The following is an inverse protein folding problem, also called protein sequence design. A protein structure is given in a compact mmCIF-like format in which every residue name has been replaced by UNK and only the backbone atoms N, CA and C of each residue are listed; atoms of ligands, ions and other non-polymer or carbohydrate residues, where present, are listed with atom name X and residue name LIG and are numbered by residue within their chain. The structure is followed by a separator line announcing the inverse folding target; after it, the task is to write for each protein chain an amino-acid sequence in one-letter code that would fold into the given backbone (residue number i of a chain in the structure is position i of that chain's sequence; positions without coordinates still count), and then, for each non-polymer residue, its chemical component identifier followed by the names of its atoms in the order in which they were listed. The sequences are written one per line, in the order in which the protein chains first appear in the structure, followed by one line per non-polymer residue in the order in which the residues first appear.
data_IF_230277349947
#
_entry.id   IF_230277349947
#
_cell.length_a   1.000
_cell.length_b   1.000
_cell.length_c   1.000
_cell.angle_alpha   90.00
_cell.angle_beta   90.00
_cell.angle_gamma   90.00
#
_symmetry.space_group_name_H-M   'P 1'
#
loop_
_entity.id
_entity.type
_entity.pdbx_description
1 polymer ?
#
# COMPACT_ATOMS: atom_id res chain seq x y z
N UNK A 1 7.43 8.70 -32.75
CA UNK A 1 6.76 7.74 -32.00
C UNK A 1 5.57 6.56 -33.01
N UNK A 2 6.31 5.87 -33.28
CA UNK A 2 5.44 4.60 -34.11
C UNK A 2 3.94 3.98 -33.35
N UNK A 3 2.60 4.60 -34.00
CA UNK A 3 1.44 4.43 -33.09
C UNK A 3 1.46 2.57 -32.92
N UNK A 4 1.98 1.74 -33.82
CA UNK A 4 1.96 0.21 -33.83
C UNK A 4 3.21 -0.19 -32.64
N UNK A 5 3.35 0.52 -31.68
CA UNK A 5 3.91 -0.52 -30.60
C UNK A 5 2.98 -0.15 -28.88
N UNK A 6 2.17 -0.04 -29.27
CA UNK A 6 0.87 0.56 -28.01
C UNK A 6 -0.73 -0.75 -28.04
N UNK A 7 -0.79 -1.67 -28.87
CA UNK A 7 -0.88 -2.75 -28.70
C UNK A 7 -0.50 -4.07 -27.80
N UNK A 8 -0.75 -4.28 -26.70
CA UNK A 8 -1.21 -5.34 -25.37
C UNK A 8 -1.10 -6.79 -26.08
N UNK A 9 0.53 -7.31 -26.17
CA UNK A 9 0.01 -8.64 -26.71
C UNK A 9 -0.93 -9.25 -26.24
N UNK A 10 -1.15 -10.05 -27.15
CA UNK A 10 -2.85 -10.90 -26.77
C UNK A 10 -2.76 -12.10 -26.10
N UNK A 11 -1.65 -12.51 -26.22
CA UNK A 11 -0.96 -13.62 -25.14
C UNK A 11 -0.72 -12.81 -23.94
N UNK A 12 -0.54 -11.88 -23.61
CA UNK A 12 -0.16 -11.31 -21.86
C UNK A 12 -2.17 -10.95 -21.29
N UNK A 13 -2.66 -10.33 -22.77
CA UNK A 13 -4.34 -10.13 -22.12
C UNK A 13 -4.66 -11.21 -21.73
N UNK A 14 -4.62 -12.50 -22.61
CA UNK A 14 -5.40 -13.55 -22.18
C UNK A 14 -5.10 -14.49 -20.90
N UNK A 15 -3.64 -14.00 -20.78
CA UNK A 15 -2.89 -14.83 -19.87
C UNK A 15 -2.90 -13.98 -18.16
N UNK A 16 -3.13 -12.72 -18.51
CA UNK A 16 -2.81 -11.59 -17.19
C UNK A 16 -3.84 -11.10 -17.05
N UNK A 17 -4.82 -11.27 -16.50
CA UNK A 17 -6.48 -11.03 -15.90
C UNK A 17 -6.84 -11.08 -14.83
N UNK A 18 -7.61 -10.44 -14.52
CA UNK A 18 -9.15 -11.10 -13.41
C UNK A 18 -10.32 -11.72 -14.47
N UNK A 19 -10.23 -12.75 -14.21
CA UNK A 19 -11.55 -13.93 -14.81
C UNK A 19 -12.76 -12.77 -14.81
N UNK A 20 -13.41 -13.13 -15.76
CA UNK A 20 -15.01 -12.59 -15.51
C UNK A 20 -15.62 -13.39 -14.30
N UNK A 21 -15.16 -14.87 -14.65
CA UNK A 21 -16.19 -15.78 -14.03
C UNK A 21 -15.69 -14.94 -12.42
N UNK A 22 -14.40 -14.90 -12.20
CA UNK A 22 -14.30 -14.65 -10.76
C UNK A 22 -14.93 -13.30 -10.10
N UNK A 23 -15.23 -12.34 -10.95
CA UNK A 23 -16.21 -10.97 -10.53
C UNK A 23 -17.30 -11.28 -11.14
N UNK A 24 -18.07 -12.25 -11.12
CA UNK A 24 -19.38 -12.47 -11.86
C UNK A 24 -20.39 -12.21 -10.92
N UNK A 25 -21.50 -11.70 -11.75
CA UNK A 25 -22.08 -11.19 -10.02
C UNK A 25 -21.76 -9.87 -9.15
N UNK A 26 -20.65 -9.33 -9.61
CA UNK A 26 -19.95 -8.23 -9.02
C UNK A 26 -19.56 -7.10 -9.94
N UNK A 27 -19.66 -7.17 -11.05
CA UNK A 27 -19.56 -6.32 -12.01
C UNK A 27 -19.93 -4.85 -12.26
N UNK A 28 -21.61 -5.08 -11.58
CA UNK A 28 -22.16 -3.85 -11.74
C UNK A 28 -21.78 -3.01 -10.45
N UNK A 29 -21.23 -3.42 -9.07
CA UNK A 29 -21.37 -2.64 -8.19
C UNK A 29 -19.33 -2.12 -8.94
N UNK A 30 -18.61 -3.19 -9.22
CA UNK A 30 -17.57 -2.57 -9.58
C UNK A 30 -17.29 -1.22 -10.30
N UNK A 31 -18.01 -1.42 -11.59
CA UNK A 31 -18.22 -0.24 -12.80
C UNK A 31 -18.42 0.88 -11.70
N UNK A 32 -19.57 0.82 -10.62
CA UNK A 32 -20.05 1.88 -9.96
C UNK A 32 -19.00 2.80 -9.14
N UNK A 33 -18.69 1.89 -8.61
CA UNK A 33 -17.68 2.43 -7.45
C UNK A 33 -16.14 2.80 -8.49
N UNK A 34 -16.07 2.67 -9.43
CA UNK A 34 -14.90 3.13 -10.69
C UNK A 34 -15.70 4.76 -10.59
N UNK A 35 -16.93 4.49 -11.65
CA UNK A 35 -17.85 5.77 -11.57
C UNK A 35 -17.75 7.05 -10.48
N UNK A 36 -18.11 5.95 -9.55
CA UNK A 36 -18.00 6.99 -7.90
C UNK A 36 -16.50 7.40 -7.36
N UNK A 37 -15.33 6.66 -8.33
CA UNK A 37 -14.35 7.44 -7.60
C UNK A 37 -14.24 6.58 -6.17
N UNK A 38 -14.27 5.42 -5.53
CA UNK A 38 -14.39 4.49 -4.77
C UNK A 38 -13.40 3.52 -5.16
N UNK A 39 -12.93 3.17 -6.27
CA UNK A 39 -12.13 2.81 -6.37
C UNK A 39 -10.57 2.82 -6.81
N UNK A 40 -9.59 2.86 -6.08
CA UNK A 40 -8.48 3.46 -6.45
C UNK A 40 -7.52 2.67 -7.83
N UNK A 41 -7.91 3.03 -8.61
CA UNK A 41 -6.96 2.88 -9.74
C UNK A 41 -5.51 3.54 -10.48
N UNK A 42 -5.48 4.05 -10.05
CA UNK A 42 -4.06 5.57 -10.45
C UNK A 42 -2.79 4.67 -10.57
N UNK A 43 -2.95 3.34 -9.73
CA UNK A 43 -1.21 2.68 -9.92
C UNK A 43 -1.40 1.50 -10.77
N UNK A 44 -2.45 1.49 -11.67
CA UNK A 44 -2.51 0.47 -12.70
C UNK A 44 -1.86 1.02 -13.75
N UNK A 45 -0.93 0.20 -14.36
CA UNK A 45 0.20 0.80 -15.24
C UNK A 45 -0.87 0.88 -16.79
N UNK A 46 -0.30 2.01 -17.46
CA UNK A 46 -0.88 1.97 -19.14
C UNK A 46 -0.61 0.71 -19.99
N UNK A 47 0.54 0.31 -19.65
CA UNK A 47 1.13 -1.41 -20.31
C UNK A 47 1.59 -1.93 -19.23
N UNK A 48 1.90 -3.81 -20.00
CA UNK A 48 2.75 -4.41 -19.46
C UNK A 48 3.94 -3.94 -19.04
N UNK A 49 4.62 -3.15 -20.30
CA UNK A 49 6.30 -3.30 -20.27
C UNK A 49 5.85 -2.27 -19.03
N UNK A 50 5.35 -0.88 -19.20
CA UNK A 50 5.31 -0.52 -17.92
C UNK A 50 5.17 -1.19 -16.75
N UNK A 51 4.43 -1.89 -16.53
CA UNK A 51 4.37 -2.95 -15.01
C UNK A 51 5.77 -3.37 -14.58
N UNK A 52 6.77 -3.48 -15.69
CA UNK A 52 7.49 -4.26 -15.49
C UNK A 52 8.69 -3.71 -14.77
N UNK A 53 8.66 -1.93 -14.80
CA UNK A 53 9.18 -0.77 -14.25
C UNK A 53 9.06 -0.22 -13.01
N UNK A 54 9.83 -0.32 -12.16
CA UNK A 54 10.16 0.46 -10.77
C UNK A 54 10.53 1.87 -10.84
N UNK A 55 9.99 2.66 -10.66
CA UNK A 55 10.45 3.65 -10.55
C UNK A 55 9.73 4.86 -9.53
N UNK A 56 10.20 6.21 -9.26
CA UNK A 56 9.52 7.08 -8.62
C UNK A 56 7.84 7.11 -8.26
N UNK A 57 8.11 7.36 -9.70
CA UNK A 57 6.35 7.29 -9.94
C UNK A 57 5.57 6.53 -9.29
N UNK A 58 5.69 4.65 -9.85
CA UNK A 58 5.24 3.96 -9.53
C UNK A 58 5.46 3.47 -7.81
N UNK A 59 6.35 3.87 -7.31
CA UNK A 59 6.42 4.30 -5.87
C UNK A 59 5.30 5.28 -5.18
N UNK A 60 5.82 6.12 -5.46
CA UNK A 60 4.29 7.20 -5.17
C UNK A 60 3.30 6.52 -5.23
N UNK A 61 2.93 5.99 -6.79
CA UNK A 61 1.68 5.31 -6.44
C UNK A 61 0.87 4.36 -6.05
N UNK A 62 1.59 3.59 -5.53
CA UNK A 62 1.60 2.82 -4.77
C UNK A 62 1.40 2.58 -3.44
N UNK A 63 2.03 3.75 -2.92
CA UNK A 63 2.26 4.21 -1.48
C UNK A 63 1.32 4.90 -1.31
N UNK A 64 0.84 5.73 -1.93
CA UNK A 64 -0.75 6.68 -2.27
C UNK A 64 -1.72 5.55 -1.86
N UNK A 65 -1.78 4.54 -3.13
CA UNK A 65 -2.75 3.32 -2.77
C UNK A 65 -3.22 2.36 -1.29
N UNK A 66 -2.19 2.54 -0.85
CA UNK A 66 -1.79 1.88 0.17
C UNK A 66 -2.39 2.80 1.61
N UNK A 67 -2.32 4.27 1.12
CA UNK A 67 -2.66 4.63 1.93
C UNK A 67 -4.51 5.19 1.98
N UNK A 68 -5.06 5.32 0.74
CA UNK A 68 -5.82 5.24 0.09
C UNK A 68 -7.08 3.89 0.52
N UNK A 69 -6.29 2.41 0.66
CA UNK A 69 -6.58 1.35 0.81
C UNK A 69 -7.38 1.50 2.68
N UNK A 70 -5.70 1.82 3.04
CA UNK A 70 -6.09 1.44 4.55
C UNK A 70 -7.42 2.54 4.96
N UNK A 71 -7.32 3.69 4.69
CA UNK A 71 -8.72 4.56 5.03
C UNK A 71 -9.99 4.02 4.89
N UNK A 72 -9.78 3.44 3.72
CA UNK A 72 -10.89 2.61 3.68
C UNK A 72 -11.25 1.19 4.10
N UNK A 73 -10.72 0.58 4.43
CA UNK A 73 -10.51 -0.58 5.02
C UNK A 73 -10.68 -0.59 7.16
N UNK A 74 -10.10 0.80 7.36
CA UNK A 74 -9.86 0.95 8.75
C UNK A 74 -10.06 2.63 8.96
N UNK A 75 -11.34 2.84 8.89
CA UNK A 75 -12.15 3.82 8.54
C UNK A 75 -11.85 4.76 10.44
N UNK A 76 -11.82 4.15 11.22
CA UNK A 76 -11.22 4.63 12.82
C UNK A 76 -9.82 4.78 12.55
N UNK A 77 -9.00 4.58 12.00
CA UNK A 77 -7.78 4.19 11.63
C UNK A 77 -6.12 3.23 12.42
N UNK A 78 -5.77 3.01 12.97
CA UNK A 78 -4.44 1.93 13.40
C UNK A 78 -5.46 1.51 14.72
N UNK A 79 -5.06 0.56 15.16
CA UNK A 79 -5.64 -0.79 16.59
C UNK A 79 -4.13 -0.03 17.40
N UNK A 80 -4.83 0.98 17.93
CA UNK A 80 -3.93 1.11 19.36
C UNK A 80 -4.33 0.46 20.51
N UNK A 81 -3.43 0.17 21.31
CA UNK A 81 -3.21 -0.69 22.75
C UNK A 81 -3.82 0.69 23.89
N UNK A 82 -5.17 -0.01 24.76
CA UNK A 82 -5.46 0.98 25.87
C UNK A 82 -3.85 1.64 26.22
N UNK A 83 -3.05 1.11 26.51
CA UNK A 83 -1.77 1.80 27.10
C UNK A 83 -1.30 2.96 26.18
N UNK A 84 -1.18 2.51 25.14
CA UNK A 84 -1.11 3.25 23.85
C UNK A 84 -1.92 4.68 24.04
N UNK A 85 -2.97 4.77 23.86
CA UNK A 85 -4.23 5.44 23.43
C UNK A 85 -4.01 6.40 25.22
N UNK A 86 -3.51 6.02 26.05
CA UNK A 86 -3.77 6.44 27.37
C UNK A 86 -2.24 7.39 27.46
N UNK A 87 -1.14 6.69 26.97
CA UNK A 87 0.15 8.00 26.83
C UNK A 87 -0.30 8.80 25.69
N UNK A 88 -0.86 8.28 24.35
CA UNK A 88 -1.23 9.80 23.66
C UNK A 88 -1.90 10.86 24.03
N UNK A 89 -3.14 10.33 25.21
CA UNK A 89 -3.90 11.46 25.82
C UNK A 89 -3.24 12.05 26.65
N UNK A 90 -2.25 11.38 27.93
CA UNK A 90 -1.17 12.44 28.49
C UNK A 90 -0.18 13.18 27.75
N UNK A 91 -0.15 12.71 26.78
CA UNK A 91 0.70 14.04 25.88
C UNK A 91 0.13 14.64 25.28
N UNK A 92 -1.01 14.89 24.59
CA UNK A 92 -1.94 15.43 24.56
C UNK A 92 -2.48 16.51 25.57
N UNK A 93 -2.61 16.33 26.31
CA UNK A 93 -3.11 17.60 27.77
C UNK A 93 -1.83 17.75 28.10
N UNK A 94 -0.47 17.43 28.36
CA UNK A 94 0.87 18.68 28.39
C UNK A 94 0.98 19.70 27.40
N UNK A 95 0.82 18.99 25.93
CA UNK A 95 1.02 19.93 24.95
C UNK A 95 0.12 21.30 25.06
N UNK A 96 -1.28 20.40 25.53
CA UNK A 96 -2.50 21.27 25.55
C UNK A 96 -1.73 22.93 26.45
N UNK A 97 -1.38 22.63 27.62
CA UNK A 97 -0.72 23.41 28.66
C UNK A 97 -0.29 24.25 28.27
N UNK A 98 1.18 23.52 27.61
CA UNK A 98 2.03 24.68 26.66
C UNK A 98 1.34 25.61 25.19
N UNK A 99 0.05 24.98 24.49
CA UNK A 99 0.24 25.51 23.94
C UNK A 99 -0.99 26.91 24.57
N UNK A 100 -1.88 27.17 25.75
CA UNK A 100 -2.18 27.86 26.27
C UNK A 100 -1.35 29.08 26.45
N UNK A 101 -0.20 28.60 27.73
CA UNK A 101 1.03 29.17 28.19
C UNK A 101 2.04 30.08 27.34
N UNK A 102 2.16 29.47 25.98
CA UNK A 102 2.98 30.03 25.02
C UNK A 102 2.40 31.15 24.18
N UNK A 103 3.45 32.13 23.38
CA UNK A 103 3.02 33.10 22.63
C UNK A 103 3.42 33.16 21.10
N UNK A 104 3.25 33.57 19.82
CA UNK A 104 4.41 33.80 18.93
C UNK A 104 4.55 32.12 18.57
N UNK A 105 5.79 32.02 18.48
CA UNK A 105 6.41 31.18 17.40
C UNK A 105 6.78 29.49 18.31
N UNK A 106 6.50 29.99 19.18
CA UNK A 106 6.72 28.42 20.28
C UNK A 106 5.14 28.33 20.19
N UNK A 107 4.41 28.44 20.34
CA UNK A 107 2.63 28.41 20.40
C UNK A 107 2.72 27.44 18.91
N UNK A 108 3.05 27.92 17.88
CA UNK A 108 3.05 27.29 16.46
C UNK A 108 3.75 26.09 16.54
N UNK A 109 4.82 25.95 16.74
CA UNK A 109 5.70 24.65 17.15
C UNK A 109 4.73 23.58 18.41
N UNK A 110 4.23 24.04 19.35
CA UNK A 110 3.65 23.10 20.08
C UNK A 110 2.13 22.94 19.41
N UNK A 111 1.26 23.42 19.05
CA UNK A 111 0.33 23.27 17.76
C UNK A 111 0.78 21.99 16.75
N UNK A 112 1.91 22.25 16.30
CA UNK A 112 2.00 21.24 15.04
C UNK A 112 2.66 20.05 16.03
N UNK A 113 3.54 20.01 17.11
CA UNK A 113 3.74 18.55 17.73
C UNK A 113 2.08 18.04 18.19
N UNK A 114 1.14 18.75 18.68
CA UNK A 114 0.12 18.55 19.22
C UNK A 114 -0.81 17.88 18.06
N UNK A 115 -0.71 18.02 16.77
CA UNK A 115 -1.18 17.31 15.31
C UNK A 115 -0.72 15.95 14.98
N UNK A 116 0.96 15.82 15.86
CA UNK A 116 1.66 15.00 15.23
C UNK A 116 1.51 13.21 16.30
N UNK A 117 0.67 13.95 17.22
CA UNK A 117 0.45 13.03 18.81
C UNK A 117 -0.67 12.09 18.11
N UNK A 118 -0.36 10.97 17.64
CA UNK A 118 -1.76 9.71 17.33
C UNK A 118 -1.67 9.93 16.08
N UNK A 119 -0.46 10.14 14.92
CA UNK A 119 -0.66 10.51 13.36
C UNK A 119 -0.01 9.23 12.99
N UNK A 120 -0.83 8.26 12.33
CA UNK A 120 -0.50 7.24 12.15
C UNK A 120 0.38 6.81 10.60
N UNK A 121 1.71 6.44 10.98
CA UNK A 121 2.85 6.25 9.92
C UNK A 121 2.55 5.54 8.81
N UNK A 122 2.60 5.10 7.65
CA UNK A 122 2.46 4.42 6.58
C UNK A 122 3.24 2.77 7.32
N UNK A 123 4.80 3.26 7.63
CA UNK A 123 4.89 1.79 8.11
C UNK A 123 4.13 0.94 8.99
N UNK A 124 3.29 1.79 10.14
CA UNK A 124 2.33 0.96 10.85
C UNK A 124 1.12 0.94 10.22
N UNK A 125 0.50 1.68 9.23
CA UNK A 125 -0.35 1.53 8.39
C UNK A 125 -0.48 -0.09 7.62
N UNK A 126 1.08 -0.40 7.27
CA UNK A 126 1.37 -1.51 6.03
C UNK A 126 1.79 -2.64 6.92
N UNK A 127 1.89 -3.02 8.26
CA UNK A 127 1.62 -3.55 9.35
C UNK A 127 0.80 -4.06 9.83
N UNK A 128 -0.38 -3.62 10.46
CA UNK A 128 -1.76 -3.66 10.32
C UNK A 128 -2.09 -4.22 9.46
N UNK A 129 -2.03 -3.63 8.04
CA UNK A 129 -2.66 -4.56 6.69
C UNK A 129 -1.88 -5.81 6.80
N UNK A 130 -0.81 -5.81 7.31
CA UNK A 130 0.24 -7.49 7.31
C UNK A 130 -0.37 -8.13 7.97
N UNK A 131 -0.74 -8.15 9.07
CA UNK A 131 -1.57 -8.58 10.60
C UNK A 131 -2.64 -9.68 10.06
N UNK A 132 -3.48 -8.07 9.67
CA UNK A 132 -4.84 -8.53 9.66
C UNK A 132 -5.22 -9.51 7.75
N UNK A 133 -4.06 -9.65 7.04
CA UNK A 133 -4.48 -10.41 6.10
C UNK A 133 -3.05 -11.48 5.76
N UNK A 134 -2.46 -11.45 7.26
CA UNK A 134 -1.45 -12.61 6.53
C UNK A 134 -1.37 -13.72 6.34
N UNK A 135 -2.99 -14.30 6.37
CA UNK A 135 -3.18 -15.70 5.69
C UNK A 135 -3.14 -15.69 4.06
N UNK A 136 -3.47 -14.64 3.62
CA UNK A 136 -3.19 -14.61 2.23
C UNK A 136 -1.97 -13.41 1.73
N UNK A 137 -1.25 -12.42 2.53
CA UNK A 137 -0.21 -12.29 2.25
C UNK A 137 1.07 -12.61 2.50
N UNK A 138 0.89 -13.83 3.40
CA UNK A 138 2.32 -14.34 3.64
C UNK A 138 2.79 -15.17 2.56
N UNK A 139 1.68 -15.97 1.99
CA UNK A 139 1.86 -16.48 0.93
C UNK A 139 2.66 -16.43 -0.31
N UNK A 140 2.10 -14.76 -1.00
CA UNK A 140 2.59 -14.16 -1.90
C UNK A 140 3.89 -13.78 -1.97
N UNK A 141 3.74 -13.20 -0.28
CA UNK A 141 5.07 -12.50 0.60
C UNK A 141 6.32 -13.59 0.43
N UNK A 142 6.21 -14.81 1.25
CA UNK A 142 7.49 -15.82 0.73
C UNK A 142 7.61 -16.26 0.13
N UNK A 143 6.64 -16.19 -1.39
CA UNK A 143 6.98 -16.78 -2.44
C UNK A 143 7.85 -15.91 -3.01
N UNK A 144 8.00 -14.46 -2.80
CA UNK A 144 8.08 -13.09 -3.91
C UNK A 144 9.67 -13.26 -3.06
N UNK A 145 9.91 -13.14 -1.95
CA UNK A 145 11.36 -12.83 -1.20
C UNK A 145 12.12 -14.32 -1.46
N UNK A 146 11.36 -15.90 -1.34
CA UNK A 146 12.15 -16.77 -1.56
C UNK A 146 12.84 -17.14 -2.66
N UNK A 147 12.22 -16.59 -4.29
CA UNK A 147 12.84 -16.60 -5.16
C UNK A 147 14.47 -15.47 -5.44
N UNK A 148 13.77 -14.33 -4.80
CA UNK A 148 14.39 -13.49 -4.48
C UNK A 148 15.75 -13.38 -3.63
N UNK A 149 16.10 -14.98 -3.06
CA UNK A 149 16.61 -15.72 -2.07
C UNK A 149 17.25 -14.00 -1.12
N UNK A 150 15.80 -13.56 -0.55
CA UNK A 150 15.40 -12.86 0.62
C UNK A 150 14.21 -13.13 1.56
N UNK A 151 14.65 -14.88 1.75
CA UNK A 151 13.65 -15.10 2.33
C UNK A 151 13.48 -14.60 4.04
N UNK A 152 14.43 -14.38 4.73
CA UNK A 152 14.62 -13.76 6.13
C UNK A 152 14.18 -12.06 6.15
N UNK A 153 14.07 -11.22 5.11
CA UNK A 153 13.71 -10.17 4.99
C UNK A 153 12.20 -9.72 4.58
N UNK A 154 11.66 -11.15 4.48
CA UNK A 154 9.80 -10.95 4.57
C UNK A 154 9.55 -10.65 6.00
N UNK A 155 9.43 -9.33 6.50
CA UNK A 155 8.22 -9.40 7.92
C UNK A 155 8.11 -7.97 7.61
N UNK A 156 6.38 -8.00 7.95
CA UNK A 156 5.63 -7.15 7.60
C UNK A 156 6.50 -5.49 8.09
N UNK A 157 6.77 -5.71 9.81
CA UNK A 157 7.62 -4.57 10.21
C UNK A 157 8.93 -3.89 9.23
N UNK A 158 9.75 -5.05 8.74
CA UNK A 158 10.90 -4.51 7.87
C UNK A 158 10.23 -3.85 6.75
N UNK A 159 9.41 -4.24 5.91
CA UNK A 159 8.43 -3.67 5.08
C UNK A 159 7.87 -2.61 5.79
N UNK A 160 7.13 -1.69 6.12
CA UNK A 160 7.09 -0.93 6.57
C UNK A 160 8.04 -0.21 6.54
N UNK A 161 9.15 -0.30 7.21
CA UNK A 161 10.33 0.78 7.58
C UNK A 161 11.14 0.84 6.92
N UNK A 162 11.77 -0.06 5.76
CA UNK A 162 12.10 0.31 4.36
C UNK A 162 11.34 0.76 3.37
N UNK A 163 10.07 0.74 3.34
CA UNK A 163 9.29 1.95 2.51
C UNK A 163 8.70 3.19 3.46
N UNK A 164 8.70 3.72 4.07
CA UNK A 164 8.82 4.67 4.83
C UNK A 164 10.12 5.31 4.80
N UNK A 165 11.10 5.07 4.98
CA UNK A 165 12.65 5.17 5.04
C UNK A 165 12.95 5.39 3.05
N UNK A 166 12.37 4.80 2.62
CA UNK A 166 12.51 5.18 1.25
C UNK A 166 11.56 6.59 0.78
N UNK A 167 10.12 6.52 1.25
CA UNK A 167 9.46 7.51 1.16
C UNK A 167 10.06 8.91 1.59
N UNK A 168 10.30 8.58 3.00
CA UNK A 168 11.21 10.04 2.99
C UNK A 168 12.51 10.53 2.61
N UNK A 169 13.51 9.90 2.05
CA UNK A 169 14.59 9.89 0.95
C UNK A 169 13.99 10.73 0.03
N UNK A 170 13.01 9.95 -0.75
CA UNK A 170 12.72 10.55 -1.88
C UNK A 170 11.76 12.31 -1.61
N UNK A 171 11.36 12.33 -0.59
CA UNK A 171 10.32 13.61 0.04
C UNK A 171 11.55 14.72 0.59
N UNK A 172 12.76 14.72 0.88
CA UNK A 172 13.82 15.10 0.87
C UNK A 172 14.92 15.35 -0.07
N UNK A 173 14.18 15.35 -1.62
CA UNK A 173 14.68 15.49 -2.76
C UNK A 173 15.80 14.32 -3.05
N UNK A 174 16.46 13.58 -2.51
CA UNK A 174 17.37 12.43 -2.75
C UNK A 174 17.02 11.82 -3.90
N UNK A 175 16.48 12.44 -5.19
CA UNK A 175 16.38 11.53 -6.11
C UNK A 175 17.00 10.69 -7.49
N UNK A 176 18.26 11.46 -6.47
CA UNK A 176 19.76 10.63 -7.58
C UNK A 176 20.32 9.37 -6.80
N UNK A 177 19.90 8.67 -5.74
CA UNK A 177 19.87 7.76 -4.92
C UNK A 177 19.01 6.42 -5.43
N UNK A 178 20.03 5.31 -6.11
CA UNK A 178 19.60 4.23 -6.92
C UNK A 178 18.24 3.69 -5.42
N UNK A 179 17.29 3.51 -5.98
CA UNK A 179 16.26 2.50 -5.30
C UNK A 179 16.62 1.16 -4.80
N UNK A 180 16.64 1.19 -3.37
CA UNK A 180 17.17 -0.19 -2.32
C UNK A 180 16.79 -1.04 -2.86
N UNK A 181 17.66 -2.21 -3.52
CA UNK A 181 16.75 -4.03 -3.95
C UNK A 181 15.65 -3.96 -3.39
N UNK A 182 16.09 -4.25 -2.04
CA UNK A 182 15.16 -5.22 -1.26
C UNK A 182 13.43 -4.13 -0.87
N UNK A 183 13.81 -2.60 -1.08
CA UNK A 183 12.53 -1.77 -1.06
C UNK A 183 11.97 -1.88 -2.31
N UNK A 184 12.73 -2.25 -3.03
CA UNK A 184 12.00 -2.26 -4.61
C UNK A 184 11.08 -3.67 -4.45
N UNK A 185 11.18 -4.56 -4.05
CA UNK A 185 10.86 -6.07 -3.38
C UNK A 185 9.63 -5.90 -2.79
N UNK A 186 9.91 -4.37 -2.02
CA UNK A 186 8.82 -4.29 -1.31
C UNK A 186 7.75 -4.06 -1.35
N UNK A 187 8.01 -2.73 -3.06
CA UNK A 187 7.13 -2.01 -3.63
C UNK A 187 5.98 -3.24 -4.32
N UNK A 188 6.99 -4.08 -5.19
CA UNK A 188 6.24 -5.38 -5.90
C UNK A 188 5.09 -5.73 -4.97
N UNK A 189 5.77 -6.44 -3.66
CA UNK A 189 4.59 -7.13 -2.66
C UNK A 189 3.49 -6.36 -2.65
N UNK A 190 3.89 -4.82 -2.13
CA UNK A 190 2.29 -4.20 -2.08
C UNK A 190 1.51 -3.97 -3.64
N UNK A 191 2.34 -3.66 -4.10
CA UNK A 191 1.46 -3.77 -5.50
C UNK A 191 0.56 -5.47 -5.31
N UNK A 192 0.57 -6.51 -4.90
CA UNK A 192 -0.10 -7.55 -5.05
C UNK A 192 -1.11 -7.28 -3.90
N UNK A 193 -0.84 -6.68 -2.79
CA UNK A 193 -1.38 -6.66 -1.77
C UNK A 193 -2.93 -5.29 -1.89
N UNK A 194 -2.69 -4.59 -2.77
CA UNK A 194 -3.44 -3.31 -3.50
C UNK A 194 -4.42 -4.41 -4.14
N UNK A 195 -4.32 -5.08 -5.37
CA UNK A 195 -5.20 -6.08 -5.74
C UNK A 195 -5.88 -7.19 -5.08
N UNK A 196 -5.15 -7.75 -3.85
CA UNK A 196 -6.06 -8.88 -3.17
C UNK A 196 -7.07 -7.41 -2.37
N UNK A 197 -6.38 -6.94 -1.68
CA UNK A 197 -7.52 -5.93 -0.66
C UNK A 197 -8.66 -5.36 -1.61
N UNK A 198 -8.51 -4.88 -2.84
CA UNK A 198 -9.45 -4.57 -4.12
C UNK A 198 -10.51 -5.67 -4.21
N UNK A 199 -9.92 -6.91 -4.50
CA UNK A 199 -10.90 -7.69 -4.68
C UNK A 199 -11.83 -8.48 -3.42
N UNK A 200 -11.10 -7.90 -2.19
CA UNK A 200 -11.82 -8.62 -0.74
C UNK A 200 -12.44 -7.83 -0.32
N UNK A 201 -12.41 -6.46 -0.80
CA UNK A 201 -13.65 -5.34 -0.49
C UNK A 201 -14.87 -5.69 -1.50
N UNK A 202 -14.87 -6.49 -2.65
CA UNK A 202 -16.13 -6.92 -3.08
C UNK A 202 -16.80 -8.22 -2.74
N UNK A 203 -16.10 -8.89 -1.78
CA UNK A 203 -16.75 -10.21 -1.13
C UNK A 203 -16.15 -11.39 -1.82
N UNK A 204 -14.46 -11.32 -2.73
CA UNK A 204 -14.31 -12.56 -3.08
C UNK A 204 -13.55 -13.28 -1.60
N UNK A 205 -14.04 -14.52 -1.86
CA UNK A 205 -13.03 -15.49 -0.98
C UNK A 205 -11.57 -15.91 -1.38
N UNK A 206 -10.59 -16.37 -0.45
CA UNK A 206 -9.28 -16.19 -0.50
C UNK A 206 -8.80 -16.67 -1.41
N UNK A 207 -9.31 -18.11 -1.65
CA UNK A 207 -8.67 -18.99 -2.75
C UNK A 207 -9.00 -18.42 -4.56
N UNK A 208 -10.12 -17.71 -4.32
CA UNK A 208 -10.46 -17.25 -5.44
C UNK A 208 -9.64 -15.99 -5.47
N UNK A 209 -8.94 -14.78 -4.94
CA UNK A 209 -8.69 -13.90 -4.49
C UNK A 209 -6.99 -13.85 -4.90
N UNK A 210 -5.82 -15.21 -4.29
CA UNK A 210 -5.17 -15.72 -4.24
C UNK A 210 -5.02 -16.02 -5.95
N UNK A 211 -5.58 -16.67 -6.39
CA UNK A 211 -5.46 -17.72 -7.87
C UNK A 211 -5.60 -16.05 -8.68
N UNK A 212 -6.28 -15.11 -8.92
CA UNK A 212 -6.59 -13.91 -9.88
C UNK A 212 -5.06 -13.31 -9.59
N UNK A 213 -5.33 -13.02 -8.53
CA UNK A 213 -3.59 -12.22 -7.94
C UNK A 213 -2.26 -13.05 -8.75
N UNK A 214 -2.81 -14.50 -8.59
CA UNK A 214 -1.40 -14.94 -9.19
C UNK A 214 -1.18 -15.37 -10.76
N UNK A 215 -2.79 -15.40 -11.21
CA UNK A 215 -2.99 -14.92 -12.61
C UNK A 215 -2.54 -13.96 -13.14
N UNK A 216 -3.09 -12.52 -12.66
CA UNK A 216 -2.67 -10.90 -13.02
C UNK A 216 -1.12 -11.02 -13.09
N UNK A 217 -0.36 -11.41 -12.26
CA UNK A 217 1.01 -11.38 -11.98
C UNK A 217 1.74 -12.35 -12.64
N UNK A 218 1.53 -13.42 -12.85
CA UNK A 218 2.36 -14.75 -14.28
C UNK A 218 2.81 -15.52 -12.66
N UNK A 219 2.75 -15.89 -11.37
CA UNK A 219 3.05 -16.19 -10.23
C UNK A 219 2.79 -17.82 -10.38
N UNK A 220 3.35 -18.89 -10.14
CA UNK A 220 3.71 -20.11 -10.17
C UNK A 220 4.30 -21.27 -8.60
N UNK A 221 3.01 -20.48 -8.12
CA UNK A 221 3.42 -21.42 -6.71
C UNK A 221 1.87 -22.07 -6.64
#
# INVERSE_FOLDING_TARGET
MDERDEIENEKIIKERNITYEAIKGKLGKILQDIENEKLYLRHIPDSHKDSLKIDYSKFIMITAAVEWMFKNLYPEGLRHSDKTLKAQEKVREELENKVIESTGEIKKQYKFLQKLVGSDSLSQKIVQIGEDYDALLSEIGRYLYNINNLKEEFDYTKIGSRIQNQRNNFAHGNLDKEFEDTAALDVIFLEKVIYLLQLSSYGLDDDTMLKQVKRLFGMRF
#
